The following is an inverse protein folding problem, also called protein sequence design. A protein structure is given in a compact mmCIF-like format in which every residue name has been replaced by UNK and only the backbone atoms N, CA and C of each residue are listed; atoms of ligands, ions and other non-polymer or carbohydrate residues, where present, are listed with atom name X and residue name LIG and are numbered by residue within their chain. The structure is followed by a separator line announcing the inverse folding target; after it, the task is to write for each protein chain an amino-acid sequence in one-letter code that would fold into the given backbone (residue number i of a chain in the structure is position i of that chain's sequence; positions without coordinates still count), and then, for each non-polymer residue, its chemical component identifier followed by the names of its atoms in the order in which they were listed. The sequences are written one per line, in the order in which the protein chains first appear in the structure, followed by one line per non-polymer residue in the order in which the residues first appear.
data_IF_607093527475
#
_entry.id   IF_607093527475
#
_cell.length_a   1.000
_cell.length_b   1.000
_cell.length_c   1.000
_cell.angle_alpha   90.00
_cell.angle_beta   90.00
_cell.angle_gamma   90.00
#
_symmetry.space_group_name_H-M   'P 1'
#
loop_
_entity.id
_entity.type
_entity.pdbx_description
1 polymer ?
#
# COMPACT_ATOMS: atom_id res chain seq x y z
N UNK A 1 0.63 -24.74 0.72
CA UNK A 1 -1.38 -24.61 0.18
C UNK A 1 -1.25 -23.75 -0.32
N UNK A 2 -2.45 -23.24 -1.18
CA UNK A 2 -2.66 -22.34 -1.73
C UNK A 2 -4.23 -21.66 -1.32
N UNK A 3 -4.47 -20.44 -1.14
CA UNK A 3 -6.14 -19.85 -1.42
C UNK A 3 -5.80 -18.64 -2.32
N UNK A 4 -6.82 -19.23 -3.30
CA UNK A 4 -7.21 -18.66 -4.53
C UNK A 4 -7.93 -17.54 -4.39
N UNK A 5 -8.48 -16.41 -5.16
CA UNK A 5 -8.73 -15.53 -5.49
C UNK A 5 -10.51 -15.72 -5.25
N UNK A 6 -11.34 -16.74 -5.73
CA UNK A 6 -12.27 -17.02 -5.79
C UNK A 6 -12.68 -18.54 -5.20
N UNK A 7 -12.13 -18.38 -3.84
CA UNK A 7 -11.84 -19.72 -2.90
C UNK A 7 -11.32 -20.65 -3.68
N UNK A 8 -12.08 -21.05 -4.85
CA UNK A 8 -12.19 -22.72 -5.37
C UNK A 8 -13.05 -23.53 -4.49
N UNK A 9 -14.25 -23.12 -3.64
CA UNK A 9 -14.82 -23.66 -2.81
C UNK A 9 -15.76 -25.21 -3.77
N UNK A 10 -15.64 -26.02 -2.80
CA UNK A 10 -16.86 -27.12 -3.55
C UNK A 10 -18.22 -27.14 -3.60
N UNK A 11 -19.14 -26.38 -4.37
CA UNK A 11 -20.53 -26.15 -4.02
C UNK A 11 -21.63 -27.24 -3.37
N UNK A 12 -21.43 -28.18 -3.96
CA UNK A 12 -21.99 -29.60 -3.15
C UNK A 12 -21.80 -30.05 -2.33
N UNK A 13 -20.35 -29.63 -1.38
CA UNK A 13 -19.81 -30.21 -0.14
C UNK A 13 -20.05 -29.57 0.53
N UNK A 14 -20.39 -29.45 2.32
CA UNK A 14 -20.39 -28.86 3.24
C UNK A 14 -19.46 -28.55 3.64
N UNK A 15 -19.14 -27.52 4.20
CA UNK A 15 -17.83 -26.70 4.85
C UNK A 15 -16.87 -27.78 5.58
N UNK A 16 -17.45 -28.63 6.42
CA UNK A 16 -16.53 -29.28 7.03
C UNK A 16 -15.77 -30.39 5.74
N UNK A 17 -16.77 -31.16 4.77
CA UNK A 17 -16.08 -31.57 3.79
C UNK A 17 -15.17 -30.55 3.05
N UNK A 18 -15.05 -29.63 2.67
CA UNK A 18 -14.79 -29.06 1.85
C UNK A 18 -13.09 -28.62 2.66
N UNK A 19 -13.11 -28.27 4.06
CA UNK A 19 -12.08 -29.19 4.89
C UNK A 19 -10.94 -29.79 4.78
N UNK A 20 -12.00 -30.87 5.25
CA UNK A 20 -11.49 -32.35 5.34
C UNK A 20 -11.04 -33.31 4.17
N UNK A 21 -11.52 -32.42 2.79
CA UNK A 21 -11.19 -32.78 1.19
C UNK A 21 -9.56 -32.92 1.22
N UNK A 22 -8.98 -32.78 1.56
CA UNK A 22 -7.35 -33.09 1.05
C UNK A 22 -6.78 -34.45 1.96
N UNK A 23 -7.55 -34.26 3.22
CA UNK A 23 -6.73 -35.21 4.43
C UNK A 23 -7.73 -36.59 3.99
N UNK A 24 -8.66 -36.43 3.27
CA UNK A 24 -9.78 -37.58 2.69
C UNK A 24 -8.96 -38.23 1.76
N UNK A 25 -8.52 -37.55 0.55
CA UNK A 25 -7.74 -37.80 -0.68
C UNK A 25 -6.14 -38.73 -0.15
N UNK A 26 -6.30 -38.21 0.82
CA UNK A 26 -4.46 -38.72 1.59
C UNK A 26 -4.49 -39.80 2.47
N UNK A 27 -6.14 -40.23 2.06
CA UNK A 27 -6.56 -41.22 3.37
C UNK A 27 -6.64 -41.67 4.70
N UNK A 28 -6.60 -40.33 5.16
CA UNK A 28 -7.04 -39.85 6.65
C UNK A 28 -8.07 -40.64 7.31
N UNK A 29 -8.19 -41.39 7.85
CA UNK A 29 -9.42 -41.77 8.68
C UNK A 29 -10.40 -40.68 8.94
N UNK A 30 -11.73 -41.08 8.90
CA UNK A 30 -12.90 -40.18 9.23
C UNK A 30 -12.73 -39.14 10.75
N UNK A 31 -12.19 -40.06 11.62
CA UNK A 31 -12.33 -39.77 12.64
C UNK A 31 -11.43 -38.84 12.98
N UNK A 32 -9.92 -39.14 12.74
CA UNK A 32 -8.75 -38.05 12.81
C UNK A 32 -9.14 -36.79 11.62
N UNK A 33 -9.31 -37.00 10.66
CA UNK A 33 -9.57 -36.39 9.86
C UNK A 33 -10.81 -35.06 10.28
N UNK A 34 -12.05 -35.48 10.83
CA UNK A 34 -12.50 -34.47 11.83
C UNK A 34 -12.36 -33.73 12.89
N UNK A 35 -11.10 -34.28 13.65
CA UNK A 35 -10.75 -34.15 14.75
C UNK A 35 -9.58 -32.55 14.02
N UNK A 36 -9.05 -32.31 13.34
CA UNK A 36 -8.29 -31.40 12.73
C UNK A 36 -9.16 -30.82 11.96
N UNK A 37 -10.10 -30.67 11.69
CA UNK A 37 -11.18 -30.00 10.49
C UNK A 37 -12.01 -28.99 11.81
N UNK A 38 -12.31 -29.65 13.06
CA UNK A 38 -13.13 -28.92 14.25
C UNK A 38 -11.88 -28.16 15.14
N UNK A 39 -10.33 -28.43 15.16
CA UNK A 39 -9.49 -27.58 15.34
C UNK A 39 -9.41 -26.53 14.35
N UNK A 40 -9.47 -26.74 13.08
CA UNK A 40 -8.98 -25.16 12.32
C UNK A 40 -10.29 -24.49 12.19
N UNK A 41 -11.38 -25.24 12.20
CA UNK A 41 -12.74 -24.50 12.13
C UNK A 41 -12.69 -23.76 13.42
N UNK A 42 -12.65 -24.27 14.68
CA UNK A 42 -12.21 -23.58 16.10
C UNK A 42 -11.72 -22.08 15.71
N UNK A 43 -10.51 -22.17 15.12
CA UNK A 43 -9.51 -21.07 15.16
C UNK A 43 -9.96 -19.87 14.07
N UNK A 44 -10.81 -20.54 13.21
CA UNK A 44 -11.38 -19.61 12.37
C UNK A 44 -12.73 -19.16 12.46
N UNK A 45 -13.82 -19.75 13.53
CA UNK A 45 -14.99 -19.27 14.00
C UNK A 45 -16.05 -19.64 12.67
N UNK A 46 -15.68 -21.23 12.55
CA UNK A 46 -16.72 -21.77 11.62
C UNK A 46 -17.28 -22.96 12.35
N UNK A 47 -16.97 -23.10 13.22
CA UNK A 47 -17.77 -24.33 14.06
C UNK A 47 -19.63 -24.28 13.63
N UNK A 48 -19.98 -23.49 13.99
CA UNK A 48 -21.62 -23.42 13.82
C UNK A 48 -22.08 -23.66 12.54
N UNK A 49 -20.78 -23.46 11.34
CA UNK A 49 -21.58 -23.47 9.84
C UNK A 49 -20.87 -24.16 9.37
N UNK A 50 -20.31 -25.56 9.90
CA UNK A 50 -19.66 -27.05 9.46
C UNK A 50 -20.08 -27.90 8.56
N UNK A 51 -21.89 -28.09 8.64
CA UNK A 51 -22.79 -28.59 7.92
C UNK A 51 -23.42 -27.90 6.79
N UNK A 52 -23.08 -26.53 6.83
CA UNK A 52 -23.66 -25.60 5.86
C UNK A 52 -23.03 -25.73 4.34
N UNK A 53 -23.35 -25.68 3.47
CA UNK A 53 -23.03 -25.64 2.05
C UNK A 53 -22.62 -23.68 1.25
N UNK A 54 -21.26 -23.98 1.21
CA UNK A 54 -20.73 -22.84 0.18
C UNK A 54 -21.70 -21.62 0.05
N UNK A 55 -22.99 -21.84 -0.54
CA UNK A 55 -24.19 -21.04 -1.20
C UNK A 55 -24.73 -20.65 0.46
N UNK A 56 -24.88 -21.03 1.30
CA UNK A 56 -25.38 -20.77 2.76
C UNK A 56 -24.47 -19.60 3.40
N UNK A 57 -23.60 -19.03 2.84
CA UNK A 57 -22.35 -18.48 3.56
C UNK A 57 -21.74 -16.97 3.11
N UNK A 58 -21.57 -15.75 3.89
CA UNK A 58 -21.18 -14.68 3.10
C UNK A 58 -19.90 -15.14 2.72
N UNK A 59 -19.61 -13.70 1.92
CA UNK A 59 -18.15 -13.86 1.63
C UNK A 59 -16.77 -13.92 2.29
N UNK A 60 -17.11 -13.38 3.84
CA UNK A 60 -16.20 -13.46 4.89
C UNK A 60 -15.52 -15.15 5.19
N UNK A 61 -16.97 -15.68 5.38
CA UNK A 61 -17.22 -16.61 5.83
C UNK A 61 -16.52 -17.99 4.58
N UNK A 62 -17.14 -18.04 3.37
CA UNK A 62 -15.90 -18.35 2.18
C UNK A 62 -14.89 -18.61 2.04
N UNK A 63 -14.74 -16.90 2.56
CA UNK A 63 -13.13 -17.05 2.30
C UNK A 63 -12.00 -17.97 3.75
N UNK A 64 -12.87 -17.87 4.75
CA UNK A 64 -12.33 -18.68 6.20
C UNK A 64 -12.53 -19.69 5.97
N UNK A 65 -13.24 -20.53 4.99
CA UNK A 65 -13.31 -21.82 4.54
C UNK A 65 -12.15 -22.69 3.28
N UNK A 66 -11.88 -21.40 2.67
CA UNK A 66 -10.45 -21.38 2.14
C UNK A 66 -9.47 -21.81 2.65
N UNK A 67 -9.32 -20.67 3.48
CA UNK A 67 -8.22 -21.05 5.30
C UNK A 67 -8.06 -22.25 5.47
N UNK A 68 -9.06 -22.55 6.00
CA UNK A 68 -9.19 -23.52 6.64
C UNK A 68 -9.09 -24.70 5.79
N UNK A 69 -9.14 -24.89 4.14
CA UNK A 69 -8.81 -26.03 3.57
C UNK A 69 -7.33 -26.06 3.44
N UNK A 70 -6.98 -25.08 3.59
CA UNK A 70 -5.13 -24.87 4.13
C UNK A 70 -4.03 -25.20 5.05
N UNK A 71 -5.35 -24.39 5.75
CA UNK A 71 -4.97 -24.67 7.27
C UNK A 71 -4.27 -26.34 7.84
N UNK A 72 -5.60 -27.29 7.34
CA UNK A 72 -5.69 -28.24 8.15
C UNK A 72 -4.64 -29.64 7.05
N UNK A 73 -4.28 -28.72 6.24
CA UNK A 73 -3.07 -29.80 5.66
C UNK A 73 -1.52 -29.80 6.34
N UNK A 74 -1.49 -28.27 7.01
CA UNK A 74 -0.38 -27.90 8.16
C UNK A 74 1.00 -27.97 6.87
N UNK A 75 0.52 -26.92 6.24
CA UNK A 75 1.45 -26.78 5.21
C UNK A 75 2.68 -25.74 5.85
N UNK A 76 4.10 -26.11 5.01
CA UNK A 76 5.32 -25.43 5.49
C UNK A 76 5.41 -24.04 4.79
N UNK A 77 4.01 -23.50 3.65
CA UNK A 77 3.93 -22.24 3.17
C UNK A 77 2.97 -21.82 2.95
N UNK A 78 2.27 -20.70 3.19
CA UNK A 78 1.00 -20.34 2.20
C UNK A 78 0.97 -19.84 1.18
N UNK A 79 0.71 -19.90 -0.09
CA UNK A 79 0.02 -18.64 -1.13
C UNK A 79 -1.12 -18.61 -1.06
N UNK A 80 -1.51 -16.98 -1.33
CA UNK A 80 -2.71 -16.08 -1.27
C UNK A 80 -2.90 -15.05 -2.20
N UNK A 81 -3.72 -15.65 -2.87
CA UNK A 81 -3.59 -14.70 -4.68
C UNK A 81 -4.91 -14.02 -4.39
N UNK A 82 -4.73 -12.85 -3.61
CA UNK A 82 -5.63 -11.73 -3.73
C UNK A 82 -7.02 -11.92 -2.99
N UNK A 83 -6.77 -12.54 -1.73
CA UNK A 83 -7.77 -13.43 -0.97
C UNK A 83 -9.08 -12.23 -0.58
N UNK A 84 -8.81 -11.14 -0.51
CA UNK A 84 -9.73 -10.19 0.19
C UNK A 84 -10.25 -9.41 -1.09
N UNK A 85 -9.78 -9.82 -2.18
CA UNK A 85 -10.31 -8.94 -3.62
C UNK A 85 -11.79 -8.67 -4.00
N UNK A 86 -12.77 -9.73 -3.55
CA UNK A 86 -13.86 -9.79 -3.11
C UNK A 86 -15.11 -9.61 -2.15
N UNK A 87 -14.26 -8.47 -1.20
CA UNK A 87 -14.58 -8.57 -0.14
C UNK A 87 -15.17 -7.19 -0.05
N UNK A 88 -16.69 -6.58 0.12
CA UNK A 88 -16.94 -5.19 0.35
C UNK A 88 -15.82 -4.44 1.14
N UNK A 89 -15.78 -3.22 1.26
CA UNK A 89 -15.10 -2.34 2.38
C UNK A 89 -14.65 -2.58 3.64
N UNK A 90 -15.67 -2.54 4.59
CA UNK A 90 -15.89 -2.99 5.88
C UNK A 90 -15.85 -4.08 5.62
N UNK A 91 -15.81 -5.52 5.16
CA UNK A 91 -15.92 -6.91 5.41
C UNK A 91 -14.23 -7.00 5.32
N UNK A 92 -13.24 -6.51 4.72
CA UNK A 92 -12.05 -6.07 4.28
C UNK A 92 -11.17 -6.37 5.20
N UNK A 93 -11.70 -4.70 5.94
CA UNK A 93 -10.36 -4.50 6.92
C UNK A 93 -11.06 -5.38 8.19
N UNK A 94 -12.18 -5.85 8.94
CA UNK A 94 -11.78 -7.14 9.31
C UNK A 94 -11.30 -8.31 9.21
N UNK A 95 -11.54 -8.88 7.73
CA UNK A 95 -10.88 -10.08 7.31
C UNK A 95 -9.85 -10.00 7.21
N UNK A 96 -9.07 -8.68 6.97
CA UNK A 96 -7.43 -8.49 7.12
C UNK A 96 -7.20 -8.63 8.53
N UNK A 97 -7.34 -7.60 9.44
CA UNK A 97 -7.13 -8.03 10.94
C UNK A 97 -6.99 -9.34 11.04
N UNK A 98 -7.97 -10.76 10.75
CA UNK A 98 -7.62 -12.09 11.32
C UNK A 98 -6.77 -12.62 10.41
N UNK A 99 -6.79 -12.32 9.35
CA UNK A 99 -5.65 -13.05 8.31
C UNK A 99 -4.09 -12.35 9.45
N UNK A 100 -4.28 -11.20 9.51
CA UNK A 100 -2.76 -11.12 10.11
C UNK A 100 -2.70 -11.76 11.25
N UNK A 101 -3.65 -11.49 12.27
CA UNK A 101 -3.59 -12.62 13.87
C UNK A 101 -3.71 -13.74 13.37
N UNK A 102 -4.03 -14.58 12.44
CA UNK A 102 -3.80 -16.24 12.09
C UNK A 102 -2.69 -16.76 11.39
N UNK A 103 -2.29 -15.56 10.78
CA UNK A 103 -0.37 -15.76 10.42
C UNK A 103 -0.15 -16.01 11.55
N UNK A 104 0.33 -14.79 12.25
CA UNK A 104 1.07 -14.62 13.57
C UNK A 104 0.86 -15.66 14.57
N UNK A 105 -0.26 -16.41 15.00
CA UNK A 105 -0.16 -17.33 15.39
C UNK A 105 0.27 -18.65 14.90
N UNK A 106 0.03 -18.98 13.63
CA UNK A 106 0.42 -20.13 12.96
C UNK A 106 2.42 -20.19 12.61
N UNK A 107 2.46 -19.10 12.71
CA UNK A 107 4.23 -18.35 12.51
C UNK A 107 4.70 -19.35 11.10
N UNK A 108 3.47 -19.54 10.29
CA UNK A 108 4.08 -20.26 8.70
C UNK A 108 4.04 -19.23 7.80
N UNK A 109 5.17 -19.63 7.12
CA UNK A 109 5.47 -18.41 5.86
C UNK A 109 4.43 -18.09 4.84
N UNK A 110 4.12 -17.10 4.67
CA UNK A 110 3.06 -16.79 4.10
C UNK A 110 3.73 -15.96 2.56
N UNK A 111 3.32 -15.87 1.13
CA UNK A 111 3.32 -15.30 0.24
C UNK A 111 2.22 -14.61 -0.52
N UNK A 112 2.05 -13.81 -0.28
CA UNK A 112 0.65 -12.71 0.06
C UNK A 112 0.67 -11.40 -1.73
N UNK A 113 -0.35 -12.08 -2.48
CA UNK A 113 -0.39 -11.49 -3.87
C UNK A 113 -1.26 -10.42 -3.80
N UNK A 114 -1.28 -8.80 -4.14
CA UNK A 114 -2.54 -8.13 -3.57
C UNK A 114 -1.99 -6.75 -4.80
N UNK A 115 -3.23 -6.40 -5.04
CA UNK A 115 -2.81 -5.34 -6.04
C UNK A 115 -3.29 -3.75 -4.81
N UNK A 116 -3.64 -4.19 -3.96
CA UNK A 116 -4.01 -3.12 -2.57
C UNK A 116 -3.25 -2.55 -1.48
N UNK A 117 -2.41 -1.99 -1.68
CA UNK A 117 -0.75 -1.26 -1.12
C UNK A 117 -1.55 -1.43 0.29
N UNK A 118 -2.46 -0.90 0.64
CA UNK A 118 -3.14 -0.90 2.69
C UNK A 118 -2.88 -2.53 3.00
N UNK A 119 -3.19 -3.17 2.18
CA UNK A 119 -3.10 -4.56 2.74
C UNK A 119 -1.79 -5.21 2.60
N UNK A 120 -0.41 -4.68 1.75
CA UNK A 120 0.89 -5.33 1.57
C UNK A 120 1.45 -4.63 2.60
N UNK A 121 1.01 -3.18 2.84
CA UNK A 121 1.31 -2.07 3.77
C UNK A 121 1.30 -2.64 5.34
N UNK A 122 0.43 -3.51 5.77
CA UNK A 122 -0.47 -3.58 6.87
C UNK A 122 0.02 -4.96 7.23
N UNK A 123 -0.26 -5.71 6.30
CA UNK A 123 0.19 -6.96 6.44
C UNK A 123 1.05 -7.69 6.15
N UNK A 124 2.41 -7.01 5.22
CA UNK A 124 3.31 -7.78 5.03
C UNK A 124 5.14 -7.24 5.97
N UNK A 125 5.74 -8.57 6.61
CA UNK A 125 7.07 -8.32 7.08
C UNK A 125 7.50 -7.57 6.15
N UNK A 126 7.55 -8.02 4.55
CA UNK A 126 8.28 -7.44 3.85
C UNK A 126 7.60 -7.44 2.67
N UNK A 127 7.58 -6.18 1.61
CA UNK A 127 7.23 -5.95 0.51
C UNK A 127 7.52 -6.25 -0.81
N UNK A 128 7.60 -7.29 -2.01
CA UNK A 128 8.41 -6.77 -3.14
C UNK A 128 7.11 -6.28 -4.24
N UNK A 129 8.08 -4.90 -4.97
CA UNK A 129 6.81 -4.56 -5.74
C UNK A 129 7.41 -4.47 -7.07
N UNK A 130 6.46 -4.78 -7.94
CA UNK A 130 6.98 -5.51 -9.52
C UNK A 130 6.19 -4.45 -10.45
N UNK A 131 6.83 -3.93 -11.33
CA UNK A 131 6.21 -3.21 -12.68
C UNK A 131 7.01 -4.26 -13.77
N UNK A 132 5.73 -4.42 -14.55
CA UNK A 132 6.11 -4.97 -15.87
C UNK A 132 6.82 -6.37 -15.43
N UNK A 133 6.89 -7.36 -14.61
CA UNK A 133 7.17 -8.53 -14.18
C UNK A 133 8.22 -7.95 -13.78
N UNK A 134 8.94 -7.10 -13.53
CA UNK A 134 10.48 -6.78 -13.36
C UNK A 134 10.38 -6.20 -11.90
N UNK A 135 10.92 -7.04 -11.09
CA UNK A 135 11.35 -6.23 -9.42
C UNK A 135 11.94 -5.40 -8.86
N UNK A 136 11.33 -4.29 -8.50
CA UNK A 136 11.58 -2.81 -8.70
C UNK A 136 12.78 -2.56 -7.14
N UNK A 137 11.73 -3.02 -5.97
CA UNK A 137 12.19 -2.83 -4.57
C UNK A 137 12.08 -3.99 -3.61
N UNK A 138 12.27 -4.62 -2.63
CA UNK A 138 12.10 -5.87 -1.65
C UNK A 138 12.69 -5.00 -0.49
N UNK A 139 11.32 -4.76 0.71
CA UNK A 139 11.64 -4.21 2.18
C UNK A 139 11.12 -4.38 2.63
N UNK A 140 11.04 -3.71 4.14
CA UNK A 140 10.08 -3.38 4.75
C UNK A 140 9.09 -2.95 4.62
N UNK A 141 7.52 -2.55 4.86
CA UNK A 141 6.89 -1.19 4.00
C UNK A 141 7.04 -0.05 4.81
N UNK A 142 7.65 -0.09 5.68
CA UNK A 142 8.22 1.28 6.12
C UNK A 142 9.54 2.12 5.46
N UNK A 143 10.50 0.96 5.18
CA UNK A 143 11.72 1.65 4.23
C UNK A 143 11.14 1.77 2.71
N UNK A 144 10.18 1.37 2.30
CA UNK A 144 9.43 1.42 0.90
C UNK A 144 9.03 2.95 1.24
N UNK A 145 8.45 3.03 1.87
CA UNK A 145 7.42 4.44 2.19
C UNK A 145 8.78 5.67 1.99
N UNK A 146 9.88 5.33 3.24
CA UNK A 146 11.08 6.38 3.63
C UNK A 146 12.06 6.17 2.79
N UNK A 147 12.28 5.52 2.50
CA UNK A 147 13.26 5.21 1.23
C UNK A 147 12.87 4.37 -0.12
N UNK A 148 12.05 5.08 -1.06
CA UNK A 148 11.92 4.53 -1.97
C UNK A 148 13.06 4.47 -2.85
N UNK A 149 13.61 3.32 -3.61
CA UNK A 149 14.59 3.10 -4.54
C UNK A 149 14.59 3.77 -5.94
N UNK A 150 13.14 4.29 -6.06
CA UNK A 150 12.97 4.93 -7.34
C UNK A 150 11.99 5.54 -7.66
N UNK A 151 11.94 6.68 -8.73
CA UNK A 151 10.02 7.50 -8.79
C UNK A 151 9.30 6.53 -8.87
N UNK A 152 9.17 5.36 -9.52
CA UNK A 152 7.78 4.37 -9.44
C UNK A 152 7.53 3.94 -7.91
N UNK A 153 8.18 3.41 -7.46
CA UNK A 153 8.45 3.41 -5.87
C UNK A 153 7.65 4.44 -5.04
N UNK A 154 8.43 5.30 -5.37
CA UNK A 154 7.78 6.48 -4.57
C UNK A 154 6.52 7.15 -5.20
N UNK A 155 6.15 7.13 -6.05
CA UNK A 155 4.89 7.43 -7.01
C UNK A 155 3.94 6.43 -6.48
N UNK A 156 3.99 4.79 -6.62
CA UNK A 156 2.86 3.81 -6.26
C UNK A 156 2.82 3.61 -4.52
N UNK A 157 3.97 4.02 -3.64
CA UNK A 157 3.66 3.53 -2.44
C UNK A 157 2.92 5.28 -1.53
N UNK A 158 2.53 5.42 -1.01
CA UNK A 158 1.35 6.34 -0.34
C UNK A 158 -0.06 6.11 -0.75
N UNK A 159 -0.98 6.66 -0.30
CA UNK A 159 -2.23 7.09 -0.74
C UNK A 159 -2.52 8.82 0.29
N UNK A 160 -2.83 9.61 -0.34
CA UNK A 160 -2.20 10.03 -1.96
C UNK A 160 -0.77 9.74 -2.48
N UNK A 161 -0.60 9.21 -3.61
CA UNK A 161 1.05 9.35 -4.33
C UNK A 161 1.79 10.50 -3.88
N UNK A 162 3.53 10.45 -3.85
CA UNK A 162 3.85 11.38 -3.73
C UNK A 162 3.99 12.35 -5.00
N UNK A 163 4.39 13.26 -4.94
CA UNK A 163 4.31 14.25 -5.76
C UNK A 163 5.66 14.23 -6.36
N UNK A 164 5.81 14.41 -7.61
CA UNK A 164 6.68 13.83 -8.07
C UNK A 164 6.59 15.06 -9.37
N UNK A 165 8.01 16.30 -9.49
CA UNK A 165 7.81 17.40 -10.53
C UNK A 165 9.13 17.10 -10.91
N UNK A 166 9.74 17.57 -12.06
CA UNK A 166 10.78 18.06 -12.49
C UNK A 166 11.33 19.54 -12.01
N UNK A 167 12.45 19.34 -11.52
CA UNK A 167 13.38 20.78 -10.77
C UNK A 167 14.16 20.68 -11.26
N UNK A 168 15.34 21.63 -11.79
CA UNK A 168 16.42 22.31 -12.19
C UNK A 168 17.17 22.06 -11.33
N UNK A 169 18.28 21.99 -11.17
CA UNK A 169 19.45 22.01 -10.15
C UNK A 169 19.92 23.63 -10.52
N UNK A 170 19.98 24.29 -9.79
CA UNK A 170 20.39 25.52 -9.35
C UNK A 170 21.41 25.91 -8.01
N UNK A 171 22.41 26.98 -8.29
CA UNK A 171 23.26 26.82 -6.66
C UNK A 171 21.97 27.39 -5.70
N UNK A 172 22.52 26.31 -4.48
CA UNK A 172 21.92 26.10 -3.26
C UNK A 172 20.68 25.12 -3.34
N UNK A 173 20.47 24.52 -4.60
CA UNK A 173 19.29 23.40 -4.71
C UNK A 173 18.99 22.96 -6.02
N UNK A 174 17.65 22.86 -5.71
CA UNK A 174 16.94 22.72 -7.29
C UNK A 174 15.39 23.69 -7.04
N UNK A 175 14.87 23.92 -8.17
CA UNK A 175 13.96 24.93 -8.66
C UNK A 175 12.83 24.04 -8.91
N UNK A 176 11.72 24.76 -7.63
CA UNK A 176 10.36 23.82 -7.64
C UNK A 176 9.47 24.62 -7.47
N UNK A 177 9.13 25.47 -8.66
CA UNK A 177 7.82 26.25 -8.39
C UNK A 177 9.04 27.87 -9.09
N UNK A 178 8.60 28.49 -7.59
CA UNK A 178 8.93 29.90 -7.31
C UNK A 178 9.85 29.95 -6.59
N UNK A 179 10.47 28.54 -5.95
CA UNK A 179 11.36 28.27 -4.67
C UNK A 179 12.87 27.49 -5.09
N UNK A 180 13.83 27.94 -4.32
CA UNK A 180 15.00 27.12 -4.13
C UNK A 180 14.54 25.66 -3.08
N UNK A 181 14.18 24.52 -3.74
CA UNK A 181 14.02 23.33 -2.51
C UNK A 181 15.98 23.34 -2.28
N UNK A 182 16.35 23.34 -0.86
CA UNK A 182 17.93 22.89 -0.83
C UNK A 182 17.61 21.53 -1.01
N UNK A 183 19.05 21.05 -1.57
CA UNK A 183 19.57 19.29 -1.34
C UNK A 183 20.35 19.03 -0.47
N UNK A 184 20.79 17.97 -0.08
CA UNK A 184 21.87 17.51 0.35
C UNK A 184 22.86 17.45 0.26
N UNK A 185 23.95 17.41 0.36
CA UNK A 185 25.40 17.40 -0.59
C UNK A 185 25.44 16.10 -1.18
N UNK A 186 24.70 14.48 -0.66
CA UNK A 186 25.11 13.63 -0.95
C UNK A 186 23.78 13.57 -2.61
N UNK A 187 23.12 14.08 -2.40
CA UNK A 187 22.09 14.66 -3.47
C UNK A 187 23.09 14.97 -4.80
N UNK A 188 23.19 15.84 -4.25
CA UNK A 188 24.03 17.11 -5.05
C UNK A 188 25.08 17.12 -5.90
N UNK A 189 26.02 15.83 -5.21
CA UNK A 189 27.52 14.88 -5.75
C UNK A 189 26.88 14.34 -6.46
N UNK A 190 26.35 13.38 -5.78
CA UNK A 190 25.49 12.40 -6.83
C UNK A 190 24.72 13.09 -8.42
N UNK A 191 24.18 14.03 -8.33
CA UNK A 191 23.77 14.41 -9.69
C UNK A 191 24.53 15.08 -10.37
N UNK A 192 25.82 15.75 -9.82
CA UNK A 192 26.37 16.56 -10.95
C UNK A 192 27.85 15.24 -11.11
N UNK A 193 27.72 14.29 -10.46
CA UNK A 193 28.77 13.01 -11.02
C UNK A 193 27.77 12.57 -11.86
N UNK A 194 26.47 12.22 -12.15
CA UNK A 194 25.87 11.74 -13.35
C UNK A 194 25.84 13.00 -14.38
N UNK A 195 25.92 14.30 -14.62
CA UNK A 195 26.67 15.20 -15.56
C UNK A 195 24.56 15.63 -15.18
N UNK A 196 23.80 15.98 -14.69
CA UNK A 196 22.28 16.12 -14.51
C UNK A 196 22.14 17.78 -14.33
N UNK A 197 21.68 18.11 -15.12
CA UNK A 197 21.11 19.58 -15.10
C UNK A 197 19.75 19.70 -14.29
N UNK A 198 19.18 18.38 -14.25
CA UNK A 198 17.74 18.59 -13.58
C UNK A 198 17.39 17.06 -12.21
N UNK A 199 16.77 17.26 -12.03
CA UNK A 199 16.34 15.91 -10.63
C UNK A 199 14.88 15.70 -10.90
N UNK A 200 14.33 14.71 -10.52
CA UNK A 200 12.81 14.41 -10.44
C UNK A 200 12.79 14.71 -8.75
N UNK A 201 12.34 15.56 -8.50
CA UNK A 201 12.41 15.93 -7.24
C UNK A 201 11.00 15.59 -6.51
N UNK A 202 10.98 14.72 -5.49
CA UNK A 202 9.22 13.91 -4.63
C UNK A 202 9.18 14.60 -3.60
N UNK A 203 7.99 15.09 -3.02
CA UNK A 203 7.41 15.62 -2.10
C UNK A 203 6.72 14.72 -1.25
N UNK A 204 6.42 14.24 -0.34
CA UNK A 204 4.97 13.62 -0.10
C UNK A 204 3.85 14.59 0.70
N UNK A 205 2.46 14.38 0.18
CA UNK A 205 1.68 15.01 0.92
C UNK A 205 1.53 15.64 2.06
N UNK A 206 1.79 14.93 3.42
CA UNK A 206 2.26 15.12 4.28
C UNK A 206 3.37 15.98 5.07
N UNK A 207 4.15 16.10 4.12
CA UNK A 207 5.47 16.69 4.09
C UNK A 207 5.49 18.25 4.09
N UNK A 208 4.22 18.60 3.55
CA UNK A 208 3.88 19.91 3.58
C UNK A 208 3.63 20.46 4.92
N UNK A 209 4.00 21.76 5.70
CA UNK A 209 3.53 23.00 6.54
C UNK A 209 3.27 24.12 5.35
N UNK A 210 1.99 24.71 6.10
CA UNK A 210 1.24 25.89 5.89
C UNK A 210 2.33 26.55 6.37
N UNK A 211 2.22 27.75 5.34
CA UNK A 211 3.23 28.79 5.52
C UNK A 211 2.53 30.14 5.35
N UNK A 212 2.80 31.07 6.34
CA UNK A 212 2.40 31.83 6.57
C UNK A 212 2.25 33.13 5.14
N UNK A 213 1.52 34.25 5.04
CA UNK A 213 1.10 34.75 4.06
C UNK A 213 2.91 35.40 3.26
N UNK A 214 3.42 36.22 4.44
CA UNK A 214 4.81 36.63 4.15
C UNK A 214 5.68 36.22 3.86
N UNK A 215 5.82 34.33 4.24
CA UNK A 215 6.98 33.81 4.11
C UNK A 215 7.11 33.39 2.63
N UNK A 216 8.64 34.07 1.83
CA UNK A 216 9.35 34.08 1.02
C UNK A 216 9.77 32.71 0.14
N UNK A 217 10.47 31.95 1.31
CA UNK A 217 10.49 30.25 0.33
C UNK A 217 9.13 29.77 0.81
N UNK A 218 8.14 29.64 0.42
CA UNK A 218 6.77 28.83 0.08
C UNK A 218 6.12 28.36 -0.81
N UNK A 219 6.07 27.68 -1.24
CA UNK A 219 5.32 26.99 -2.78
C UNK A 219 3.68 27.55 -2.94
N UNK A 220 3.15 28.09 -3.64
CA UNK A 220 2.14 28.49 -3.75
C UNK A 220 1.28 27.88 -4.92
N UNK A 221 -0.05 27.20 -4.10
CA UNK A 221 -1.11 26.24 -4.85
C UNK A 221 -2.29 27.11 -5.08
N UNK A 222 -2.91 26.50 -5.93
CA UNK A 222 -4.00 26.95 -6.22
C UNK A 222 -4.60 26.11 -6.14
N UNK A 223 -5.86 26.42 -5.74
CA UNK A 223 -7.13 25.19 -5.22
C UNK A 223 -7.63 24.70 -6.13
N UNK A 224 -8.00 23.60 -6.57
CA UNK A 224 -8.48 22.90 -8.02
C UNK A 224 -9.39 22.13 -7.21
N UNK A 225 -9.54 21.22 -6.30
CA UNK A 225 -10.33 20.53 -5.58
C UNK A 225 -9.96 19.93 -3.95
N UNK A 226 -10.82 20.12 -3.17
CA UNK A 226 -10.57 19.25 -1.94
C UNK A 226 -11.41 18.17 -1.81
N UNK A 227 -10.64 17.12 -1.09
CA UNK A 227 -10.92 16.07 -0.60
C UNK A 227 -11.08 15.90 1.22
N UNK A 228 -12.13 15.99 1.62
CA UNK A 228 -12.24 15.94 2.92
C UNK A 228 -12.64 14.71 3.98
N UNK A 229 -11.71 13.90 4.46
CA UNK A 229 -11.82 13.18 4.90
C UNK A 229 -12.42 12.83 6.71
N UNK A 230 -12.61 13.91 6.91
CA UNK A 230 -13.07 14.47 8.24
C UNK A 230 -11.74 14.67 9.36
N UNK A 231 -10.80 14.23 9.40
CA UNK A 231 -9.32 14.67 10.41
C UNK A 231 -8.68 14.79 9.35
N UNK A 232 -8.61 14.44 8.19
CA UNK A 232 -7.33 15.04 7.26
C UNK A 232 -8.26 15.44 5.72
N UNK A 233 -7.75 16.59 5.37
CA UNK A 233 -8.33 17.03 4.57
C UNK A 233 -7.11 17.08 3.04
N UNK A 234 -7.30 16.42 1.94
CA UNK A 234 -6.19 16.52 0.68
C UNK A 234 -6.85 17.56 -0.15
N UNK A 235 -5.68 18.61 -0.34
CA UNK A 235 -6.18 19.68 -1.40
C UNK A 235 -5.11 19.49 -2.90
N UNK A 236 -5.68 18.87 -3.97
CA UNK A 236 -5.43 19.02 -5.32
C UNK A 236 -5.27 20.43 -5.95
N UNK A 237 -4.18 20.96 -6.73
CA UNK A 237 -4.32 22.17 -7.19
C UNK A 237 -3.10 22.16 -8.23
N UNK A 238 -2.81 23.23 -8.90
CA UNK A 238 -2.01 23.69 -9.58
C UNK A 238 -0.97 24.60 -8.69
N UNK A 239 0.49 24.07 -9.10
CA UNK A 239 1.71 24.77 -8.25
C UNK A 239 2.26 25.75 -9.00
N UNK A 240 2.28 27.06 -8.81
CA UNK A 240 2.41 28.08 -9.59
C UNK A 240 3.99 27.91 -9.94
N UNK A 241 4.41 28.02 -11.14
CA UNK A 241 5.42 28.41 -11.83
C UNK A 241 6.07 26.78 -11.88
N UNK A 242 4.78 25.44 -11.50
CA UNK A 242 5.28 24.01 -12.75
C UNK A 242 5.32 24.29 -14.10
N UNK A 243 5.99 23.90 -14.37
CA UNK A 243 6.10 23.62 -15.92
C UNK A 243 5.82 21.91 -16.41
N UNK A 244 5.75 21.38 -15.24
CA UNK A 244 5.45 19.92 -15.89
C UNK A 244 3.55 20.03 -15.69
N UNK A 245 2.88 20.94 -15.25
CA UNK A 245 1.47 21.02 -14.99
C UNK A 245 0.23 19.86 -15.51
N UNK A 246 0.68 19.10 -15.82
CA UNK A 246 -0.11 17.84 -16.22
C UNK A 246 -0.83 17.23 -14.69
N UNK A 247 -0.35 17.03 -13.69
CA UNK A 247 -0.90 16.51 -12.63
C UNK A 247 -1.26 17.50 -11.67
N UNK A 248 -2.33 17.04 -10.83
CA UNK A 248 -2.32 18.09 -9.73
C UNK A 248 -1.12 18.02 -8.67
N UNK A 249 -1.14 19.20 -7.71
CA UNK A 249 0.24 18.85 -6.62
C UNK A 249 -0.81 18.56 -5.94
N UNK A 250 -0.40 17.91 -4.85
CA UNK A 250 -1.36 17.30 -3.43
C UNK A 250 -0.79 18.08 -2.48
N UNK A 251 -1.54 18.20 -1.24
CA UNK A 251 -1.28 18.75 -0.13
C UNK A 251 -2.32 18.17 1.04
N UNK A 252 -1.48 17.50 2.34
CA UNK A 252 -1.99 17.32 3.30
C UNK A 252 -2.47 18.44 3.93
N UNK A 253 -3.96 18.59 4.30
CA UNK A 253 -3.91 20.09 5.34
C UNK A 253 -4.99 19.38 6.68
N UNK A 254 -4.87 19.91 7.73
CA UNK A 254 -6.01 19.54 8.80
C UNK A 254 -7.66 19.29 8.63
N UNK A 255 -8.41 18.46 8.59
CA UNK A 255 -9.82 17.95 8.00
C UNK A 255 -10.59 19.64 8.56
N UNK A 256 -10.40 19.88 9.54
CA UNK A 256 -11.27 20.82 10.26
C UNK A 256 -11.25 22.17 9.53
N UNK A 257 -10.40 22.02 9.03
CA UNK A 257 -9.95 24.09 8.40
C UNK A 257 -9.31 23.55 7.26
N UNK A 258 -9.89 23.22 6.12
CA UNK A 258 -9.70 22.87 4.49
C UNK A 258 -9.74 24.45 4.53
N UNK A 259 -8.75 24.76 3.07
CA UNK A 259 -8.95 25.62 2.19
C UNK A 259 -9.84 25.46 1.28
N UNK A 260 -10.34 26.76 0.72
CA UNK A 260 -11.60 26.94 -0.12
C UNK A 260 -11.40 26.65 -1.95
N UNK A 261 -12.09 25.91 -2.56
CA UNK A 261 -11.77 25.81 -3.76
C UNK A 261 -11.36 27.55 -4.66
N UNK A 262 -10.44 27.48 -5.37
CA UNK A 262 -10.23 28.98 -6.09
C UNK A 262 -9.36 29.78 -4.72
N UNK A 263 -9.04 29.30 -3.61
CA UNK A 263 -8.04 29.77 -2.56
C UNK A 263 -6.79 29.46 -3.25
N UNK A 264 -5.38 30.56 -3.09
CA UNK A 264 -4.06 30.15 -2.86
C UNK A 264 -3.66 29.86 -1.79
N UNK A 265 -3.31 28.62 -1.43
CA UNK A 265 -2.42 27.92 -0.14
C UNK A 265 -0.77 28.35 -0.43
N UNK A 266 -0.37 28.65 0.51
CA UNK A 266 1.41 28.57 0.81
C UNK A 266 1.82 27.20 1.56
N UNK A 267 2.73 26.66 1.15
CA UNK A 267 3.49 25.83 1.71
C UNK A 267 4.42 25.44 1.50
N UNK A 268 5.05 25.27 2.75
CA UNK A 268 6.69 24.86 2.62
C UNK A 268 7.06 23.09 2.81
N UNK A 269 7.99 22.64 2.12
CA UNK A 269 8.71 21.73 2.27
C UNK A 269 9.56 21.23 3.78
N UNK A 270 8.85 20.20 5.00
CA UNK A 270 10.04 19.62 5.91
C UNK A 270 11.07 19.55 5.40
N UNK A 271 12.00 20.05 6.37
CA UNK A 271 13.44 19.82 6.07
C UNK A 271 13.92 18.88 6.30
N UNK A 272 14.38 18.08 5.26
CA UNK A 272 14.91 16.70 5.21
C UNK A 272 13.79 15.37 4.67
N UNK A 273 12.75 16.24 4.25
CA UNK A 273 11.66 15.06 3.66
C UNK A 273 11.32 15.16 2.30
N UNK A 274 12.16 15.89 1.11
CA UNK A 274 12.07 15.72 -0.03
C UNK A 274 12.91 14.13 -0.68
N UNK A 275 13.11 13.90 -1.32
CA UNK A 275 13.52 12.89 -2.44
C UNK A 275 13.83 13.06 -3.91
N UNK A 276 14.64 12.98 -4.49
CA UNK A 276 15.77 13.22 -5.68
C UNK A 276 15.80 11.96 -6.27
N UNK A 277 15.16 12.07 -7.52
CA UNK A 277 15.40 10.63 -8.54
C UNK A 277 16.38 11.24 -9.78
N UNK A 278 16.86 10.45 -10.23
CA UNK A 278 17.46 11.04 -11.25
C UNK A 278 16.10 10.82 -12.89
N UNK A 279 15.98 11.79 -13.48
CA UNK A 279 14.70 12.02 -14.13
C UNK A 279 14.76 10.60 -15.41
N UNK A 280 16.16 10.48 -15.94
CA UNK A 280 16.14 9.71 -16.96
C UNK A 280 16.14 7.45 -16.77
N UNK A 281 16.76 7.50 -15.35
CA UNK A 281 16.94 6.01 -15.28
C UNK A 281 15.75 5.41 -14.35
N UNK A 282 15.48 7.08 -13.27
CA UNK A 282 14.25 7.21 -11.94
C UNK A 282 14.56 6.53 -10.18
N UNK A 283 16.23 6.08 -10.80
CA UNK A 283 16.66 5.89 -9.42
C UNK A 283 17.08 6.87 -8.62
N UNK A 284 16.75 6.77 -7.11
CA UNK A 284 17.20 7.20 -5.82
C UNK A 284 17.95 8.18 -6.76
N UNK A 285 18.56 9.33 -5.71
CA UNK A 285 19.80 10.04 -5.58
C UNK A 285 20.22 10.29 -4.13
N UNK A 286 21.18 9.68 -3.53
CA UNK A 286 21.57 9.69 -2.09
C UNK A 286 20.66 9.33 -1.11
#
# INVERSE_FOLDING_TARGET
AMVFQNYALYPHMSVAENMGFALKLKGVPKAERMAKVREAAKVLDLEPYLDRKPKALSGGQRQRVAMGRAIVREPSVFLMDEPLSNLDAKLRVETRANIAALQARLGTTTVYVTHDQVEAMTMGHRVALLKDGVLQQVDSPRNLYDRPANAFVAGFIGSPAMNLRSARLVPGGAQLGNIVQPLSSAVTDAAHAAGLQAVTLGVRPESFTVADAGTEDSLAVEVDLVEELGADAYVYGGLQGDEDGAKPFVVRFDGRVPPRIGETVKVAVRTAEEHAFNPESGERLG
#
